data_IF_789941146678
#
_entry.id   IF_789941146678
#
_cell.length_a   1.000
_cell.length_b   1.000
_cell.length_c   1.000
_cell.angle_alpha   90.00
_cell.angle_beta   90.00
_cell.angle_gamma   90.00
#
_symmetry.space_group_name_H-M   'P 1'
#
loop_
_entity.id
_entity.type
_entity.pdbx_description
1 polymer ?
#
# COMPACT_ATOMS: atom_id res chain seq x y z
N UNK A 1 -6.40 -18.59 1.28
CA UNK A 1 -6.36 -18.83 -0.39
C UNK A 1 -5.87 -18.00 -1.35
N UNK A 2 -4.70 -17.91 -2.00
CA UNK A 2 -4.70 -16.98 -2.79
C UNK A 2 -5.84 -16.72 -3.97
N UNK A 3 -6.21 -15.51 -4.00
CA UNK A 3 -7.57 -15.04 -5.07
C UNK A 3 -6.87 -14.81 -6.40
N UNK A 4 -6.87 -15.75 -7.55
CA UNK A 4 -6.75 -16.20 -8.66
C UNK A 4 -7.35 -15.21 -9.33
N UNK A 5 -6.45 -14.20 -10.17
CA UNK A 5 -7.09 -12.93 -10.24
C UNK A 5 -7.96 -13.66 -11.57
N UNK A 6 -9.34 -12.65 -11.84
CA UNK A 6 -10.12 -12.64 -12.94
C UNK A 6 -9.80 -12.66 -14.23
N UNK A 7 -10.46 -13.52 -15.73
CA UNK A 7 -10.01 -13.21 -16.50
C UNK A 7 -9.96 -11.61 -17.69
N UNK A 8 -10.47 -11.25 -17.08
CA UNK A 8 -10.71 -9.63 -17.62
C UNK A 8 -9.27 -8.75 -17.15
N UNK A 9 -9.17 -9.43 -15.99
CA UNK A 9 -7.65 -8.42 -14.69
C UNK A 9 -6.56 -9.03 -15.45
N UNK A 10 -6.49 -10.36 -15.86
CA UNK A 10 -5.30 -11.05 -16.44
C UNK A 10 -5.25 -9.87 -18.38
N UNK A 11 -6.25 -9.90 -18.86
CA UNK A 11 -6.18 -8.93 -19.83
C UNK A 11 -5.93 -7.49 -19.91
N UNK A 12 -6.35 -7.02 -18.71
CA UNK A 12 -6.05 -5.68 -18.30
C UNK A 12 -4.33 -5.65 -17.90
N UNK A 13 -4.25 -6.19 -17.22
CA UNK A 13 -2.51 -6.66 -17.07
C UNK A 13 -1.64 -6.28 -18.14
N UNK A 14 -1.98 -7.53 -19.35
CA UNK A 14 -1.01 -7.46 -20.33
C UNK A 14 -1.34 -6.37 -21.37
N UNK A 15 -2.28 -5.97 -21.27
CA UNK A 15 -2.74 -4.99 -22.92
C UNK A 15 -3.35 -3.56 -22.08
N UNK A 16 -3.42 -3.27 -20.83
CA UNK A 16 -4.04 -2.07 -20.34
C UNK A 16 -5.01 -1.73 -21.13
N UNK A 17 -5.35 -0.37 -21.13
CA UNK A 17 -5.95 0.52 -22.17
C UNK A 17 -6.36 0.15 -23.92
N UNK A 18 -5.31 -0.90 -24.06
CA UNK A 18 -5.66 -1.50 -25.54
C UNK A 18 -6.45 -2.36 -25.78
N UNK A 19 -6.52 -2.83 -24.52
CA UNK A 19 -8.15 -3.98 -24.66
C UNK A 19 -9.53 -3.02 -24.61
N UNK A 20 -10.32 -3.42 -25.90
CA UNK A 20 -11.46 -2.98 -25.72
C UNK A 20 -12.36 -4.32 -25.46
N UNK A 21 -13.24 -4.27 -25.08
CA UNK A 21 -14.74 -4.67 -24.79
C UNK A 21 -15.96 -4.33 -25.25
N UNK A 22 -16.82 -4.59 -25.97
CA UNK A 22 -18.12 -4.04 -26.93
C UNK A 22 -19.32 -5.42 -26.42
N UNK A 23 -19.77 -5.04 -25.66
CA UNK A 23 -21.51 -5.84 -24.91
C UNK A 23 -22.30 -5.80 -25.76
N UNK A 24 -22.80 -6.54 -26.51
CA UNK A 24 -23.93 -6.76 -27.33
C UNK A 24 -25.09 -7.24 -27.07
N UNK A 25 -26.40 -6.71 -27.06
CA UNK A 25 -27.68 -7.69 -26.45
C UNK A 25 -28.46 -8.33 -27.40
N UNK A 26 -28.34 -9.92 -27.15
CA UNK A 26 -29.20 -10.65 -27.80
C UNK A 26 -30.02 -11.71 -27.30
N UNK A 27 -31.44 -11.04 -28.42
CA UNK A 27 -32.68 -12.16 -27.72
C UNK A 27 -32.07 -13.35 -27.97
N UNK A 28 -33.05 -13.62 -26.91
CA UNK A 28 -33.62 -15.32 -26.49
C UNK A 28 -34.65 -15.87 -27.35
N UNK A 29 -34.82 -16.53 -28.55
CA UNK A 29 -35.32 -17.32 -29.34
C UNK A 29 -35.85 -18.10 -28.21
N UNK A 30 -35.35 -18.62 -27.18
CA UNK A 30 -36.33 -19.74 -26.30
C UNK A 30 -37.83 -18.96 -25.78
N UNK A 31 -38.22 -17.91 -25.74
CA UNK A 31 -39.78 -17.32 -25.36
C UNK A 31 -40.70 -18.62 -26.25
N UNK A 32 -41.48 -19.04 -25.47
CA UNK A 32 -42.61 -19.90 -26.19
C UNK A 32 -43.50 -18.35 -26.96
N UNK A 33 -43.17 -17.83 -28.37
CA UNK A 33 -44.32 -16.77 -29.25
C UNK A 33 -45.82 -17.38 -29.30
N UNK A 34 -46.69 -16.93 -28.06
CA UNK A 34 -47.56 -17.00 -28.98
C UNK A 34 -48.59 -16.56 -30.02
N UNK A 35 -48.83 -16.76 -30.97
CA UNK A 35 -48.92 -16.19 -31.98
C UNK A 35 -50.20 -15.34 -31.57
N UNK A 36 -50.09 -13.70 -31.82
CA UNK A 36 -51.28 -12.99 -31.71
C UNK A 36 -51.43 -11.79 -30.63
N UNK A 37 -50.37 -11.61 -29.87
CA UNK A 37 -49.97 -10.93 -28.79
C UNK A 37 -49.04 -9.67 -28.91
N UNK A 38 -49.93 -8.30 -29.65
CA UNK A 38 -49.29 -7.55 -29.92
C UNK A 38 -48.85 -6.46 -28.96
N UNK A 39 -47.98 -7.17 -28.00
CA UNK A 39 -47.40 -6.35 -26.90
C UNK A 39 -45.37 -7.09 -26.85
N UNK A 40 -44.52 -6.27 -27.43
CA UNK A 40 -43.06 -7.16 -27.60
C UNK A 40 -42.79 -7.30 -25.51
N UNK A 41 -43.30 -8.33 -25.65
CA UNK A 41 -42.57 -8.46 -23.96
C UNK A 41 -41.35 -8.87 -24.50
N UNK A 42 -40.80 -8.24 -23.93
CA UNK A 42 -38.81 -8.06 -23.65
C UNK A 42 -38.53 -8.79 -22.47
N UNK A 43 -38.51 -10.31 -23.72
CA UNK A 43 -38.07 -11.59 -22.53
C UNK A 43 -36.16 -10.88 -21.60
N UNK A 44 -35.81 -11.93 -21.26
CA UNK A 44 -34.95 -11.75 -20.42
C UNK A 44 -33.71 -11.50 -21.20
N UNK A 45 -33.11 -10.44 -21.85
CA UNK A 45 -31.66 -9.80 -22.97
C UNK A 45 -30.60 -10.80 -22.69
N UNK A 46 -30.08 -11.67 -23.14
CA UNK A 46 -28.60 -12.42 -22.92
C UNK A 46 -27.96 -10.66 -23.40
N UNK A 47 -26.72 -11.37 -23.58
CA UNK A 47 -25.64 -10.86 -23.59
C UNK A 47 -24.32 -11.35 -24.25
N UNK A 48 -23.55 -10.61 -25.49
CA UNK A 48 -22.59 -11.23 -25.93
C UNK A 48 -21.40 -10.28 -25.93
N UNK A 49 -20.10 -10.72 -25.69
CA UNK A 49 -18.83 -9.25 -25.54
C UNK A 49 -17.87 -9.91 -26.55
N UNK A 50 -17.68 -8.78 -26.95
CA UNK A 50 -16.84 -8.85 -28.60
C UNK A 50 -15.38 -7.87 -27.82
N UNK A 51 -14.21 -8.90 -27.18
CA UNK A 51 -13.20 -8.29 -26.89
C UNK A 51 -12.02 -8.54 -27.93
N UNK A 52 -11.60 -7.09 -28.33
CA UNK A 52 -10.55 -6.79 -29.29
C UNK A 52 -9.15 -6.54 -28.75
N UNK A 53 -8.31 -6.96 -28.93
CA UNK A 53 -7.01 -6.90 -28.68
C UNK A 53 -6.14 -6.62 -29.65
N UNK A 54 -4.67 -5.42 -29.74
CA UNK A 54 -3.92 -6.12 -30.97
C UNK A 54 -3.85 -7.34 -31.66
N UNK A 55 -3.69 -8.29 -31.29
CA UNK A 55 -3.57 -9.06 -31.67
C UNK A 55 -4.56 -10.28 -32.30
N UNK A 56 -5.58 -9.75 -31.47
CA UNK A 56 -6.72 -11.23 -31.84
C UNK A 56 -7.83 -9.70 -31.72
N UNK A 57 -9.14 -10.57 -32.13
CA UNK A 57 -10.47 -10.19 -31.87
C UNK A 57 -11.16 -11.76 -31.42
N UNK A 58 -11.93 -11.51 -29.82
CA UNK A 58 -12.47 -13.12 -29.36
C UNK A 58 -13.81 -12.19 -29.27
N UNK A 59 -14.79 -13.52 -29.50
CA UNK A 59 -16.22 -12.81 -29.01
C UNK A 59 -16.67 -14.23 -28.13
N UNK A 60 -17.66 -13.99 -26.98
CA UNK A 60 -17.82 -14.41 -25.47
C UNK A 60 -19.02 -15.55 -26.16
N UNK A 61 -19.34 -16.26 -25.28
CA UNK A 61 -20.37 -16.86 -25.47
C UNK A 61 -21.94 -15.95 -24.93
N UNK A 62 -22.92 -16.75 -25.14
CA UNK A 62 -23.92 -15.44 -24.62
C UNK A 62 -24.46 -15.79 -23.64
N UNK A 63 -24.43 -15.10 -22.57
CA UNK A 63 -24.57 -14.57 -20.96
C UNK A 63 -25.56 -14.25 -20.44
N UNK A 64 -26.57 -14.41 -19.42
CA UNK A 64 -27.65 -13.96 -18.67
C UNK A 64 -27.15 -12.56 -17.94
N UNK A 65 -25.59 -12.10 -17.66
CA UNK A 65 -25.46 -10.62 -17.29
C UNK A 65 -23.90 -10.08 -18.49
N UNK A 66 -23.95 -9.16 -18.48
CA UNK A 66 -22.67 -8.04 -18.96
C UNK A 66 -21.42 -8.59 -18.53
N UNK A 67 -21.32 -8.69 -17.40
CA UNK A 67 -20.55 -8.50 -16.84
C UNK A 67 -19.73 -10.58 -16.92
N UNK A 68 -20.24 -11.80 -17.11
CA UNK A 68 -20.44 -12.85 -17.74
C UNK A 68 -19.57 -12.51 -18.55
N UNK A 69 -20.40 -12.11 -19.68
CA UNK A 69 -19.93 -11.76 -21.06
C UNK A 69 -18.51 -11.65 -21.58
N UNK A 70 -17.84 -10.27 -20.97
CA UNK A 70 -16.68 -9.53 -20.33
C UNK A 70 -15.78 -10.75 -20.03
N UNK A 71 -16.06 -11.23 -18.93
CA UNK A 71 -14.91 -12.40 -17.97
C UNK A 71 -15.26 -13.61 -19.56
N UNK A 72 -16.30 -14.48 -19.67
CA UNK A 72 -15.68 -15.28 -21.07
C UNK A 72 -15.14 -15.12 -22.09
N UNK A 73 -15.28 -13.42 -22.84
CA UNK A 73 -14.41 -12.98 -23.97
C UNK A 73 -13.07 -13.02 -23.34
N UNK A 74 -12.90 -12.26 -22.22
CA UNK A 74 -11.51 -12.68 -21.79
C UNK A 74 -11.05 -14.35 -21.46
N UNK A 75 -11.61 -14.81 -20.86
CA UNK A 75 -10.82 -16.47 -20.95
C UNK A 75 -10.92 -16.58 -22.33
N UNK A 76 -11.88 -17.06 -22.95
CA UNK A 76 -11.19 -17.21 -24.87
C UNK A 76 -10.28 -16.63 -25.44
N UNK A 77 -9.93 -15.35 -25.16
CA UNK A 77 -9.06 -14.53 -25.44
C UNK A 77 -7.49 -15.22 -24.78
N UNK A 78 -7.24 -15.38 -23.68
CA UNK A 78 -6.30 -16.27 -22.68
C UNK A 78 -6.28 -17.19 -23.07
N UNK A 79 -7.51 -18.29 -23.57
CA UNK A 79 -7.14 -19.42 -23.53
C UNK A 79 -6.50 -19.59 -25.48
N UNK A 80 -7.09 -18.71 -26.61
CA UNK A 80 -6.47 -18.41 -27.68
C UNK A 80 -5.43 -17.89 -28.31
N UNK A 81 -4.78 -16.93 -27.20
CA UNK A 81 -3.36 -16.51 -27.25
C UNK A 81 -2.47 -17.54 -25.61
N UNK A 82 -2.74 -18.10 -25.92
CA UNK A 82 -2.12 -19.29 -24.51
C UNK A 82 -1.26 -18.49 -24.01
N UNK A 83 -2.02 -17.26 -23.45
CA UNK A 83 -1.48 -16.54 -22.12
C UNK A 83 -1.55 -17.17 -20.90
N UNK A 84 -0.49 -18.06 -20.55
CA UNK A 84 -0.09 -18.41 -19.04
C UNK A 84 0.69 -17.25 -18.44
N UNK A 85 -0.15 -16.37 -17.55
CA UNK A 85 0.31 -15.63 -16.98
C UNK A 85 1.03 -16.19 -15.72
N UNK A 86 2.31 -16.50 -15.60
CA UNK A 86 2.99 -16.83 -14.46
C UNK A 86 2.80 -16.45 -13.22
N UNK A 87 1.91 -16.90 -12.50
CA UNK A 87 1.82 -16.44 -11.29
C UNK A 87 2.94 -16.21 -10.85
N UNK A 88 3.48 -14.86 -10.14
CA UNK A 88 3.99 -14.46 -9.48
C UNK A 88 5.06 -15.37 -8.01
N UNK A 89 5.55 -16.27 -8.47
CA UNK A 89 6.23 -17.99 -7.99
C UNK A 89 7.29 -17.74 -7.36
N UNK A 90 8.16 -16.54 -7.54
CA UNK A 90 9.66 -16.37 -7.74
C UNK A 90 10.34 -17.62 -6.57
N UNK A 91 11.54 -17.79 -7.26
CA UNK A 91 11.84 -18.70 -6.14
C UNK A 91 12.49 -17.70 -5.01
N UNK A 92 12.84 -18.37 -4.07
CA UNK A 92 13.54 -17.54 -2.84
C UNK A 92 14.76 -16.35 -3.14
N UNK A 93 15.90 -16.72 -4.45
CA UNK A 93 16.04 -15.87 -4.74
C UNK A 93 16.10 -14.84 -5.44
N UNK A 94 15.21 -15.45 -6.36
CA UNK A 94 14.02 -14.14 -7.34
C UNK A 94 13.42 -13.29 -6.53
N UNK A 95 12.85 -13.27 -5.15
CA UNK A 95 12.00 -12.81 -4.46
C UNK A 95 12.86 -11.64 -4.00
N UNK A 96 14.09 -12.62 -3.62
CA UNK A 96 15.30 -11.23 -2.34
C UNK A 96 15.83 -10.14 -3.35
N UNK A 97 16.23 -10.71 -4.77
CA UNK A 97 16.53 -9.46 -5.98
C UNK A 97 15.80 -8.50 -6.38
N UNK A 98 14.60 -9.32 -6.85
CA UNK A 98 13.06 -8.23 -7.07
C UNK A 98 12.74 -7.35 -5.85
N UNK A 99 13.44 -7.69 -4.55
CA UNK A 99 13.22 -6.91 -3.09
C UNK A 99 14.35 -5.74 -3.66
N UNK A 100 15.46 -6.22 -3.42
CA UNK A 100 16.97 -5.54 -3.73
C UNK A 100 16.79 -4.54 -5.13
N UNK A 101 15.80 -4.67 -6.00
CA UNK A 101 15.47 -4.27 -7.67
C UNK A 101 14.59 -3.25 -7.07
N UNK A 102 13.42 -3.30 -6.38
CA UNK A 102 12.63 -2.69 -6.30
C UNK A 102 12.94 -1.28 -5.14
N UNK A 103 13.90 -1.77 -4.11
CA UNK A 103 14.65 -0.76 -3.59
C UNK A 103 15.51 0.21 -4.00
N UNK A 104 16.20 -0.21 -4.70
CA UNK A 104 17.45 0.29 -5.64
C UNK A 104 16.23 1.60 -6.67
N UNK A 105 15.22 1.31 -7.03
CA UNK A 105 13.80 2.20 -7.65
C UNK A 105 13.82 3.17 -7.15
N UNK A 106 12.87 2.81 -5.60
CA UNK A 106 13.23 3.30 -4.79
C UNK A 106 13.76 4.48 -4.53
N UNK A 107 14.80 4.77 -4.37
CA UNK A 107 16.00 5.67 -3.93
C UNK A 107 16.45 5.96 -5.36
N UNK A 108 16.03 5.68 -6.71
CA UNK A 108 16.34 6.76 -7.76
C UNK A 108 15.73 8.01 -7.97
N UNK A 109 16.51 8.33 -9.01
CA UNK A 109 15.74 10.16 -9.28
C UNK A 109 14.57 9.99 -9.92
N UNK A 110 14.79 9.04 -10.62
CA UNK A 110 12.94 8.87 -11.54
C UNK A 110 11.75 8.71 -10.32
N UNK A 111 12.20 7.80 -9.32
CA UNK A 111 11.17 7.87 -8.29
C UNK A 111 10.56 9.00 -8.09
N UNK A 112 11.96 9.98 -7.37
CA UNK A 112 11.58 10.90 -5.84
C UNK A 112 10.97 12.18 -6.82
N UNK A 113 10.44 11.67 -8.09
CA UNK A 113 9.82 12.56 -9.34
C UNK A 113 9.07 12.29 -9.37
N UNK A 114 7.91 10.63 -8.96
CA UNK A 114 7.19 10.04 -8.92
C UNK A 114 5.57 10.66 -8.55
N UNK A 115 4.43 10.79 -9.14
CA UNK A 115 3.25 11.11 -8.27
C UNK A 115 3.30 9.85 -7.01
N UNK A 116 3.61 8.80 -6.50
CA UNK A 116 3.40 7.91 -5.79
C UNK A 116 3.13 8.52 -4.64
N UNK A 117 2.38 8.20 -3.38
CA UNK A 117 2.52 8.67 -2.25
C UNK A 117 3.96 8.73 -1.34
N UNK A 118 4.68 7.22 -1.70
CA UNK A 118 6.01 7.23 -1.22
C UNK A 118 6.86 8.37 -1.77
N UNK A 119 6.74 8.60 -2.71
CA UNK A 119 7.57 9.93 -2.97
C UNK A 119 7.76 10.91 -2.33
N UNK A 120 6.46 10.57 -1.95
CA UNK A 120 6.03 12.32 -0.36
C UNK A 120 6.95 11.91 0.38
N UNK A 121 6.83 10.76 0.79
CA UNK A 121 8.01 10.53 2.32
C UNK A 121 9.00 10.57 1.84
N UNK A 122 9.81 10.25 0.66
CA UNK A 122 11.07 10.60 0.16
C UNK A 122 11.46 12.28 -0.07
N UNK A 123 10.74 12.77 -0.49
CA UNK A 123 10.83 14.49 -0.50
C UNK A 123 10.94 15.02 1.15
N UNK A 124 9.93 14.38 1.80
CA UNK A 124 9.72 15.21 3.24
C UNK A 124 11.33 14.53 4.37
N UNK A 125 11.72 13.88 4.07
CA UNK A 125 12.77 13.28 4.36
C UNK A 125 13.97 13.85 4.12
N UNK A 126 14.01 14.46 2.96
CA UNK A 126 14.97 15.37 2.72
C UNK A 126 15.26 16.75 2.80
N UNK A 127 13.58 16.75 3.48
CA UNK A 127 13.80 18.33 4.97
C UNK A 127 13.84 18.37 6.31
N UNK A 128 14.35 16.95 6.78
CA UNK A 128 14.18 16.88 8.07
C UNK A 128 15.72 17.15 8.35
N UNK A 129 15.48 17.68 9.82
CA UNK A 129 16.98 17.87 10.26
C UNK A 129 17.90 17.23 10.65
N UNK A 130 19.45 18.29 10.22
CA UNK A 130 20.36 17.87 10.68
C UNK A 130 21.03 16.19 9.90
N UNK A 131 20.98 14.91 10.75
CA UNK A 131 21.57 13.89 11.32
C UNK A 131 20.27 12.91 10.55
N UNK A 132 18.88 13.32 10.43
CA UNK A 132 17.79 12.47 10.02
C UNK A 132 17.58 12.88 8.41
N UNK A 133 18.36 13.49 7.90
CA UNK A 133 18.05 14.15 6.48
C UNK A 133 18.68 13.03 5.59
N UNK A 134 17.26 12.73 4.96
CA UNK A 134 17.42 11.79 3.91
C UNK A 134 17.31 10.54 4.10
N UNK A 135 17.18 10.03 5.16
CA UNK A 135 16.54 9.13 5.85
C UNK A 135 15.27 9.01 6.12
N UNK A 136 15.03 7.26 5.24
CA UNK A 136 13.64 6.88 5.33
C UNK A 136 12.97 6.04 6.06
N UNK A 137 12.36 5.91 7.11
CA UNK A 137 11.78 4.89 7.78
C UNK A 137 11.38 3.39 7.02
N UNK A 138 11.96 2.62 7.70
CA UNK A 138 11.93 1.36 6.93
C UNK A 138 10.29 0.65 7.20
N UNK A 139 9.60 1.12 7.46
CA UNK A 139 8.22 1.07 8.21
C UNK A 139 7.36 1.85 7.33
N UNK A 140 7.76 3.15 6.81
CA UNK A 140 7.18 3.89 5.47
C UNK A 140 7.53 2.88 4.34
N UNK A 141 8.40 2.22 3.85
CA UNK A 141 8.60 1.40 2.78
C UNK A 141 8.16 0.34 2.45
N UNK A 142 7.83 -0.54 3.97
CA UNK A 142 7.16 -1.37 4.04
C UNK A 142 5.65 -1.51 3.78
N UNK A 143 5.53 -0.48 4.33
CA UNK A 143 3.30 -0.74 4.65
C UNK A 143 3.21 0.58 3.58
N UNK A 144 3.46 1.18 2.36
CA UNK A 144 3.23 2.47 1.35
C UNK A 144 3.62 1.65 -0.24
N UNK A 145 4.79 0.49 -0.02
CA UNK A 145 4.66 -0.31 -1.42
C UNK A 145 4.41 -1.53 -1.39
N UNK A 146 3.19 -1.64 -2.38
CA UNK A 146 2.64 -2.87 -2.43
C UNK A 146 3.05 -3.71 -2.96
N UNK A 147 4.37 -3.34 -4.04
CA UNK A 147 5.17 -4.64 -4.60
C UNK A 147 6.22 -4.98 -3.49
N UNK A 148 6.41 -4.28 -2.46
CA UNK A 148 7.68 -4.69 -1.20
C UNK A 148 6.64 -5.87 -0.57
N UNK A 149 5.35 -5.41 -0.40
CA UNK A 149 4.20 -5.90 0.71
C UNK A 149 4.34 -7.46 -0.11
N UNK A 150 4.14 -7.64 -1.18
CA UNK A 150 3.51 -8.52 -2.10
C UNK A 150 4.50 -9.76 -2.30
N UNK A 151 6.34 -8.97 -2.64
CA UNK A 151 7.14 -10.07 -2.33
C UNK A 151 7.65 -10.84 -1.61
N UNK A 152 7.48 -10.14 0.10
CA UNK A 152 7.83 -10.27 1.44
C UNK A 152 6.97 -11.31 1.75
N UNK A 153 5.54 -11.36 1.24
CA UNK A 153 4.62 -12.12 1.12
C UNK A 153 5.08 -13.49 0.67
N UNK A 154 5.52 -13.65 -0.56
CA UNK A 154 5.86 -14.64 -1.43
C UNK A 154 7.27 -15.36 -0.37
N UNK A 155 8.20 -14.61 0.31
CA UNK A 155 9.17 -14.60 0.91
C UNK A 155 8.68 -15.54 2.42
N UNK A 156 7.83 -15.00 2.88
CA UNK A 156 7.23 -15.71 4.16
C UNK A 156 5.66 -15.17 4.30
N UNK A 157 5.03 -16.52 3.98
CA UNK A 157 3.57 -15.90 4.32
C UNK A 157 3.27 -14.64 5.62
N UNK A 158 3.94 -15.31 6.75
CA UNK A 158 3.47 -14.87 7.98
C UNK A 158 3.86 -13.15 7.99
N UNK A 159 4.65 -12.40 6.82
CA UNK A 159 4.32 -11.00 6.46
C UNK A 159 3.64 -9.90 6.18
N UNK A 160 2.73 -11.47 6.36
CA UNK A 160 1.33 -10.48 5.83
C UNK A 160 0.68 -9.40 7.22
N UNK A 161 0.77 -10.71 8.18
CA UNK A 161 0.66 -10.27 9.86
C UNK A 161 1.64 -9.38 10.63
N UNK A 162 2.66 -9.96 10.21
CA UNK A 162 4.09 -9.08 10.52
C UNK A 162 4.32 -8.17 10.33
N UNK A 163 4.43 -6.81 10.93
CA UNK A 163 5.16 -5.43 10.43
C UNK A 163 6.74 -5.90 10.74
N UNK A 164 7.23 -6.23 11.33
CA UNK A 164 8.61 -6.28 12.17
C UNK A 164 9.18 -7.47 11.44
N UNK A 165 8.31 -8.25 10.95
CA UNK A 165 9.50 -9.71 9.58
C UNK A 165 8.82 -8.54 8.44
N UNK A 166 8.06 -7.94 8.53
CA UNK A 166 8.41 -6.74 7.06
C UNK A 166 9.74 -6.03 6.60
N UNK A 167 9.53 -5.48 7.68
CA UNK A 167 10.83 -4.41 8.11
C UNK A 167 12.39 -4.93 7.71
N UNK A 168 12.35 -6.51 8.72
CA UNK A 168 13.14 -6.79 8.71
C UNK A 168 13.83 -7.63 7.11
N UNK A 169 13.11 -8.17 6.51
CA UNK A 169 12.87 -7.95 5.19
C UNK A 169 13.46 -6.95 4.30
N UNK A 170 13.05 -5.88 4.46
CA UNK A 170 13.43 -4.76 4.00
C UNK A 170 14.58 -4.50 4.11
N UNK A 171 15.18 -4.38 5.37
CA UNK A 171 16.30 -4.03 5.46
C UNK A 171 17.54 -5.14 5.32
N UNK A 172 17.66 -6.05 5.14
CA UNK A 172 18.25 -7.24 4.70
C UNK A 172 18.12 -7.03 2.59
N UNK A 173 16.68 -7.00 2.21
CA UNK A 173 17.27 -6.67 1.16
C UNK A 173 18.08 -5.28 0.90
N UNK A 174 17.93 -4.45 1.42
CA UNK A 174 18.86 -3.11 1.28
C UNK A 174 19.92 -3.58 1.32
N UNK A 175 20.40 -3.83 2.39
CA UNK A 175 21.94 -4.70 2.75
C UNK A 175 22.65 -5.35 1.24
N UNK A 176 21.73 -6.11 -0.12
CA UNK A 176 21.85 -6.24 -1.32
C UNK A 176 22.22 -5.24 -2.38
N UNK A 177 22.16 -3.91 -1.98
CA UNK A 177 22.27 -3.12 -2.35
C UNK A 177 23.59 -2.11 -2.18
N UNK A 178 24.11 -1.50 -3.66
CA UNK A 178 24.87 -0.81 -3.25
C UNK A 178 24.69 0.84 -3.14
N UNK A 179 23.41 0.85 -4.03
CA UNK A 179 23.09 2.18 -3.80
C UNK A 179 22.20 2.47 -2.65
N UNK A 180 22.31 1.78 -1.43
CA UNK A 180 21.51 2.16 -0.36
C UNK A 180 22.75 2.44 1.02
N UNK A 181 22.51 2.88 1.61
CA UNK A 181 22.86 2.99 3.28
C UNK A 181 22.38 2.48 4.61
N UNK A 182 21.90 1.21 4.66
CA UNK A 182 21.97 0.67 6.02
C UNK A 182 22.67 0.75 7.35
N UNK A 183 22.07 1.78 7.80
CA UNK A 183 22.75 2.33 9.23
C UNK A 183 22.83 0.88 10.60
N UNK A 184 23.84 0.67 11.00
CA UNK A 184 23.22 -0.72 12.26
C UNK A 184 22.98 0.10 13.40
N UNK A 185 21.92 -0.46 13.72
CA UNK A 185 20.97 0.12 15.16
C UNK A 185 19.73 1.26 14.51
N UNK A 186 19.76 1.34 13.54
CA UNK A 186 18.69 2.22 13.25
C UNK A 186 17.71 1.64 12.11
N UNK A 187 16.29 1.86 12.12
CA UNK A 187 15.01 1.38 11.35
C UNK A 187 15.15 2.58 10.12
N UNK A 188 15.97 2.78 9.47
CA UNK A 188 15.69 3.93 8.61
C UNK A 188 16.84 3.14 7.46
N UNK A 189 16.68 4.15 6.01
CA UNK A 189 17.42 4.05 4.80
C UNK A 189 17.42 5.31 4.10
N UNK A 190 19.10 5.15 3.89
CA UNK A 190 19.49 6.78 3.58
C UNK A 190 19.44 6.06 1.66
N UNK A 191 19.95 7.15 0.59
CA UNK A 191 20.43 6.86 -0.14
C UNK A 191 22.03 6.87 0.08
N UNK A 192 23.10 6.15 -0.97
CA UNK A 192 24.56 6.58 -0.76
C UNK A 192 25.01 7.43 -1.32
N UNK A 193 24.70 7.82 -2.43
CA UNK A 193 25.04 9.57 -2.97
C UNK A 193 23.84 10.31 -3.25
N UNK A 194 24.27 11.24 -3.29
CA UNK A 194 22.92 12.71 -2.82
C UNK A 194 22.09 12.83 -3.86
N UNK A 195 21.23 13.05 -4.22
CA UNK A 195 20.46 13.32 -5.17
C UNK A 195 21.04 14.37 -6.36
N UNK A 196 21.24 14.62 -7.45
CA UNK A 196 21.83 15.61 -7.83
C UNK A 196 20.60 16.68 -7.86
N UNK A 197 21.31 17.66 -7.87
CA UNK A 197 21.25 19.13 -7.75
C UNK A 197 20.10 19.81 -8.48
N UNK A 198 19.86 19.43 -9.79
CA UNK A 198 18.50 19.43 -10.69
C UNK A 198 17.86 19.01 -10.35
N UNK A 199 17.58 17.63 -9.84
CA UNK A 199 16.89 17.17 -8.91
C UNK A 199 16.20 17.55 -7.85
N UNK A 200 16.88 17.80 -6.97
CA UNK A 200 16.46 18.51 -5.93
C UNK A 200 15.89 19.76 -6.03
N UNK A 201 16.16 20.62 -6.82
CA UNK A 201 15.70 22.35 -7.75
C UNK A 201 13.79 21.98 -8.06
N UNK A 202 13.88 20.96 -8.85
CA UNK A 202 12.25 20.29 -9.26
C UNK A 202 11.57 20.00 -8.28
N UNK A 203 11.86 19.34 -7.23
CA UNK A 203 11.49 19.12 -6.10
C UNK A 203 10.66 19.86 -5.28
N UNK A 204 11.82 20.93 -4.87
CA UNK A 204 11.42 22.04 -4.26
C UNK A 204 10.33 23.19 -4.31
N UNK A 205 10.49 23.18 -6.09
CA UNK A 205 9.37 23.82 -6.29
C UNK A 205 7.82 23.22 -6.56
N UNK A 206 7.78 22.43 -6.14
CA UNK A 206 6.39 21.81 -5.66
C UNK A 206 5.81 21.66 -4.15
N UNK A 207 6.34 21.86 -3.25
CA UNK A 207 6.14 21.86 -2.12
C UNK A 207 5.05 22.73 -1.51
N UNK A 208 3.59 22.39 -1.43
CA UNK A 208 3.14 23.38 -1.34
C UNK A 208 2.63 23.41 0.06
N UNK A 209 3.02 23.22 1.20
CA UNK A 209 2.89 23.61 2.72
C UNK A 209 2.94 25.11 2.89
N UNK A 210 1.96 25.80 2.92
CA UNK A 210 2.26 27.20 3.54
C UNK A 210 1.88 27.57 4.64
N UNK A 211 2.86 27.01 5.16
CA UNK A 211 2.46 27.57 6.86
C UNK A 211 2.46 25.87 8.20
N UNK A 212 2.00 26.36 9.06
CA UNK A 212 1.50 25.05 10.05
C UNK A 212 0.51 24.25 10.24
N UNK A 213 0.13 23.37 10.09
CA UNK A 213 -1.18 22.88 10.04
C UNK A 213 -1.22 21.95 11.73
N UNK A 214 -2.60 22.61 12.02
CA UNK A 214 -2.91 21.93 13.17
C UNK A 214 -3.44 20.82 13.23
N UNK A 215 -4.00 19.87 13.77
CA UNK A 215 -4.75 18.49 13.47
C UNK A 215 -5.17 17.55 14.55
N UNK A 216 -6.24 17.40 14.71
CA UNK A 216 -6.64 16.25 15.89
C UNK A 216 -6.73 14.64 15.51
N UNK A 217 -5.78 14.13 16.88
CA UNK A 217 -5.28 12.69 16.83
C UNK A 217 -5.48 12.37 18.18
N UNK A 218 -5.68 11.13 17.75
CA UNK A 218 -6.65 10.29 19.15
C UNK A 218 -5.51 9.44 20.07
N UNK A 219 -5.19 9.85 21.19
CA UNK A 219 -3.65 9.03 21.95
C UNK A 219 -4.40 7.64 22.55
N UNK A 220 -3.90 6.71 22.02
CA UNK A 220 -4.66 5.44 22.52
C UNK A 220 -3.46 4.85 23.96
N UNK A 221 -4.10 4.84 25.09
CA UNK A 221 -2.74 4.21 25.89
C UNK A 221 -3.13 2.85 26.08
N UNK A 222 -2.01 2.17 26.63
CA UNK A 222 -1.60 0.67 26.83
C UNK A 222 -2.27 0.63 27.68
N UNK A 223 -2.57 1.04 29.12
CA UNK A 223 -3.54 0.49 29.88
C UNK A 223 -4.70 0.89 30.37
N UNK A 224 -5.64 -0.67 29.92
CA UNK A 224 -7.35 0.21 30.04
C UNK A 224 -8.13 0.69 31.23
N UNK A 225 -7.22 1.34 32.33
CA UNK A 225 -7.62 2.50 33.16
C UNK A 225 -7.41 3.62 32.91
N UNK A 226 -6.57 3.90 31.65
CA UNK A 226 -6.40 5.42 30.82
C UNK A 226 -7.92 5.48 29.85
N UNK A 227 -8.32 6.44 29.64
CA UNK A 227 -9.44 7.01 29.02
C UNK A 227 -8.28 7.06 27.41
N UNK A 228 -8.58 6.87 26.02
CA UNK A 228 -8.31 7.48 25.16
C UNK A 228 -8.98 9.10 25.04
N UNK A 229 -7.59 9.73 24.83
CA UNK A 229 -7.96 11.13 24.76
C UNK A 229 -7.62 11.94 23.15
N UNK A 230 -8.32 12.95 23.09
CA UNK A 230 -8.16 14.07 21.71
C UNK A 230 -6.17 14.60 22.10
N UNK A 231 -5.55 14.49 21.15
CA UNK A 231 -4.56 15.63 21.24
C UNK A 231 -4.25 16.24 19.87
N UNK A 232 -3.77 17.36 19.84
CA UNK A 232 -3.28 18.33 18.68
C UNK A 232 -2.26 17.67 18.23
N UNK A 233 -1.88 17.79 16.76
CA UNK A 233 -0.12 17.75 16.52
C UNK A 233 -0.18 18.69 15.73
N UNK A 234 0.80 19.42 15.43
CA UNK A 234 0.97 20.43 15.01
C UNK A 234 2.71 20.40 13.85
N UNK A 235 2.35 19.93 12.65
CA UNK A 235 3.04 19.77 11.57
C UNK A 235 3.40 21.25 10.84
N UNK A 236 4.87 21.22 10.48
CA UNK A 236 5.26 22.69 9.23
C UNK A 236 5.68 21.95 8.25
N UNK A 237 6.32 22.88 7.62
CA UNK A 237 7.02 22.56 5.96
C UNK A 237 8.22 22.20 6.10
N UNK A 238 8.72 22.28 7.20
CA UNK A 238 10.30 21.47 6.98
C UNK A 238 10.14 20.69 8.16
N UNK A 239 8.93 20.31 9.03
CA UNK A 239 8.71 19.21 9.33
C UNK A 239 8.24 17.65 9.11
N UNK A 240 9.20 16.72 8.90
CA UNK A 240 8.33 15.42 8.57
C UNK A 240 7.57 14.97 9.96
N UNK A 241 5.83 15.05 9.24
CA UNK A 241 5.30 14.20 10.33
C UNK A 241 5.20 12.83 10.75
N UNK A 242 5.77 12.07 10.92
CA UNK A 242 6.62 11.00 11.72
C UNK A 242 7.48 10.84 12.73
N UNK A 243 8.00 12.35 12.64
CA UNK A 243 9.13 12.70 13.46
C UNK A 243 8.31 13.76 14.77
N UNK A 244 7.11 14.23 14.45
CA UNK A 244 5.81 14.69 15.28
C UNK A 244 5.25 13.76 15.97
N UNK A 245 5.17 12.58 15.81
CA UNK A 245 4.00 11.41 15.90
C UNK A 245 5.30 10.63 16.92
N UNK A 246 6.51 10.67 16.94
CA UNK A 246 7.63 9.71 17.08
C UNK A 246 7.99 10.69 18.94
N UNK A 247 7.86 11.98 18.69
CA UNK A 247 7.77 12.65 20.18
C UNK A 247 6.64 12.48 20.45
N UNK A 248 5.62 12.27 19.78
CA UNK A 248 4.02 12.10 20.65
C UNK A 248 3.83 10.46 21.58
N UNK A 249 4.73 10.10 21.04
CA UNK A 249 4.70 8.39 21.06
C UNK A 249 6.02 8.81 22.47
N UNK A 250 7.00 9.46 22.25
CA UNK A 250 8.15 9.26 23.42
C UNK A 250 9.20 8.65 22.88
N UNK A 251 9.47 8.34 21.36
CA UNK A 251 10.01 7.86 20.76
C UNK A 251 11.24 8.81 20.59
N UNK A 252 12.49 8.19 20.23
CA UNK A 252 13.81 9.07 19.43
C UNK A 252 13.78 9.82 17.89
N UNK A 253 12.88 9.04 17.12
CA UNK A 253 13.19 9.30 15.73
C UNK A 253 12.17 8.69 15.39
N UNK A 254 11.74 9.01 13.75
CA UNK A 254 10.44 8.86 13.07
C UNK A 254 10.59 7.22 12.48
N UNK A 255 12.24 6.81 12.82
CA UNK A 255 12.12 5.45 12.07
C UNK A 255 11.65 4.06 13.39
N UNK A 256 11.91 4.79 14.96
CA UNK A 256 11.39 4.19 16.08
C UNK A 256 9.74 4.18 15.76
N UNK A 257 8.94 4.59 14.78
CA UNK A 257 7.53 4.62 14.64
C UNK A 257 7.16 3.08 13.67
N UNK A 258 6.04 2.45 14.17
CA UNK A 258 5.25 1.82 13.10
C UNK A 258 4.25 2.21 12.67
N UNK A 259 4.01 1.60 11.79
CA UNK A 259 2.49 2.13 11.05
C UNK A 259 1.68 0.90 10.48
N UNK A 260 0.33 1.29 11.23
CA UNK A 260 -0.79 -0.18 10.76
C UNK A 260 -0.94 -0.08 9.26
N UNK A 261 -1.84 -1.13 9.09
CA UNK A 261 -2.37 -1.35 8.07
C UNK A 261 -3.64 -0.45 7.73
N UNK A 262 -4.37 0.05 6.90
CA UNK A 262 -5.35 1.21 6.92
C UNK A 262 -6.14 0.61 7.75
N UNK A 263 -6.94 1.64 8.64
CA UNK A 263 -8.54 1.13 9.20
C UNK A 263 -9.59 1.56 8.80
N UNK A 264 -11.02 1.27 8.93
CA UNK A 264 -11.80 1.39 8.32
C UNK A 264 -12.65 1.58 7.27
N UNK A 265 -13.28 2.62 6.45
CA UNK A 265 -13.31 2.58 5.02
C UNK A 265 -12.73 2.82 4.04
N UNK A 266 -12.60 1.91 2.85
CA UNK A 266 -11.50 2.63 1.86
C UNK A 266 -10.98 3.91 1.62
N UNK A 267 -11.63 4.79 2.12
CA UNK A 267 -11.64 6.33 2.21
C UNK A 267 -11.08 7.13 3.29
N UNK A 268 -11.30 6.31 4.05
CA UNK A 268 -10.31 6.94 5.35
C UNK A 268 -8.77 6.44 5.66
N UNK A 269 -7.96 7.07 5.20
CA UNK A 269 -6.48 6.98 5.53
C UNK A 269 -6.44 6.49 6.62
N UNK A 270 -6.78 6.89 7.63
CA UNK A 270 -6.87 6.25 9.41
C UNK A 270 -5.64 5.37 9.47
N UNK A 271 -4.89 5.47 10.08
CA UNK A 271 -3.65 4.49 10.89
C UNK A 271 -3.31 4.54 11.98
N UNK A 272 -3.44 3.40 12.81
CA UNK A 272 -2.48 3.40 14.20
C UNK A 272 -0.88 3.61 14.10
N UNK A 273 -0.51 4.58 14.58
CA UNK A 273 1.59 4.90 15.12
C UNK A 273 1.74 4.13 16.19
N UNK A 274 2.47 3.45 16.44
CA UNK A 274 2.97 2.73 17.56
C UNK A 274 4.20 2.85 17.78
N UNK A 275 5.45 3.02 18.89
CA UNK A 275 6.50 2.55 18.92
C UNK A 275 7.43 1.43 18.49
N UNK A 276 8.04 1.49 17.49
CA UNK A 276 8.98 0.08 17.47
C UNK A 276 9.43 -0.73 18.59
N UNK A 277 9.48 -1.92 18.09
CA UNK A 277 10.30 -2.96 19.02
C UNK A 277 11.95 -2.71 19.45
N UNK A 278 12.17 -2.70 20.30
CA UNK A 278 13.97 -2.54 20.73
C UNK A 278 14.97 -3.11 19.38
N UNK A 279 15.66 -1.93 19.25
CA UNK A 279 16.73 -2.18 18.00
C UNK A 279 16.72 -3.53 17.82
N UNK A 280 17.38 -4.30 18.97
CA UNK A 280 18.26 -5.24 19.51
C UNK A 280 17.34 -6.22 19.23
N UNK A 281 16.18 -6.12 19.70
CA UNK A 281 15.32 -7.57 19.32
C UNK A 281 14.91 -7.49 17.41
N UNK A 282 15.04 -6.77 16.86
CA UNK A 282 14.67 -6.13 15.21
C UNK A 282 15.85 -6.85 14.74
N UNK A 283 17.00 -7.14 15.43
CA UNK A 283 18.54 -7.77 14.70
C UNK A 283 18.32 -9.31 14.89
N UNK A 284 17.61 -9.90 15.78
CA UNK A 284 17.38 -11.46 16.00
C UNK A 284 16.40 -11.30 15.18
N UNK A 285 15.03 -10.61 14.81
CA UNK A 285 13.80 -11.10 14.24
C UNK A 285 14.56 -11.21 12.56
N UNK A 286 15.96 -10.52 12.26
CA UNK A 286 16.62 -10.98 10.73
C UNK A 286 16.84 -12.59 10.55
N UNK A 287 17.12 -13.39 11.38
CA UNK A 287 17.71 -14.39 11.98
C UNK A 287 16.90 -15.35 12.11
N UNK A 288 15.41 -15.30 13.18
CA UNK A 288 14.40 -16.23 13.50
C UNK A 288 13.40 -15.87 12.61
N UNK A 289 12.81 -16.93 12.37
CA UNK A 289 11.56 -17.42 11.89
C UNK A 289 10.10 -16.90 12.83
N UNK A 290 10.20 -16.13 13.67
CA UNK A 290 8.84 -16.24 14.80
C UNK A 290 8.48 -15.14 15.31
N UNK A 291 7.32 -15.32 16.08
CA UNK A 291 6.63 -14.12 16.32
C UNK A 291 7.25 -13.44 17.80
N UNK A 292 7.69 -12.47 17.56
CA UNK A 292 8.34 -11.81 19.07
C UNK A 292 7.21 -10.93 19.38
N UNK A 293 7.13 -11.17 21.22
CA UNK A 293 6.15 -10.29 21.97
C UNK A 293 7.17 -8.83 21.87
N UNK A 294 6.65 -7.91 21.49
CA UNK A 294 7.52 -6.47 21.62
C UNK A 294 7.44 -6.35 22.79
N UNK A 295 8.70 -5.29 23.49
CA UNK A 295 9.10 -5.17 24.22
C UNK A 295 7.73 -3.79 24.78
N UNK A 296 6.60 -4.18 25.55
CA UNK A 296 5.76 -3.81 26.31
C UNK A 296 4.27 -4.45 26.41
N UNK A 297 3.65 -3.65 27.28
CA UNK A 297 2.21 -4.23 27.44
C UNK A 297 1.50 -3.75 26.07
N UNK A 298 0.50 -4.90 25.63
CA UNK A 298 -0.41 -5.17 24.57
C UNK A 298 -1.36 -4.52 24.81
N UNK A 299 -1.25 -3.25 24.12
CA UNK A 299 -2.74 -1.69 23.86
C UNK A 299 -4.08 -3.55 23.51
N UNK A 300 -4.63 -3.59 24.08
CA UNK A 300 -5.71 -4.44 23.07
C UNK A 300 -6.63 -3.56 22.18
N UNK A 301 -7.03 -2.24 22.87
CA UNK A 301 -7.78 -1.33 22.71
C UNK A 301 -7.12 -0.84 20.74
N UNK A 302 -5.86 -0.50 20.92
CA UNK A 302 -5.05 -0.28 19.08
C UNK A 302 -5.33 -1.04 18.46
N UNK A 303 -5.16 -2.84 19.49
CA UNK A 303 -5.05 -3.98 19.15
C UNK A 303 -6.10 -4.29 17.89
N UNK A 304 -7.21 -4.12 18.76
CA UNK A 304 -8.63 -4.68 18.06
C UNK A 304 -9.07 -3.39 16.67
N UNK A 305 -8.36 -2.62 17.22
CA UNK A 305 -9.07 -1.41 15.92
C UNK A 305 -8.34 -1.82 14.48
N UNK A 306 -6.71 -2.21 14.77
CA UNK A 306 -5.80 -2.33 13.76
C UNK A 306 -5.88 -3.85 13.31
N UNK A 307 -6.48 -4.59 13.84
CA UNK A 307 -6.44 -6.46 13.47
C UNK A 307 -5.06 -6.75 13.40
N UNK A 308 -4.42 -6.36 14.29
CA UNK A 308 -3.19 -6.64 14.56
C UNK A 308 -2.09 -6.62 15.77
N UNK A 309 -1.54 -6.86 16.16
CA UNK A 309 -0.78 -6.65 17.57
C UNK A 309 -0.68 -5.47 17.80
N UNK A 310 -0.52 -4.29 18.52
CA UNK A 310 0.16 -3.30 18.69
C UNK A 310 0.61 -3.12 20.45
N UNK A 311 1.95 -3.12 20.41
CA UNK A 311 2.00 -3.11 21.95
C UNK A 311 2.91 -1.21 22.35
N UNK A 312 2.55 -1.04 23.64
CA UNK A 312 3.00 0.58 23.76
C UNK A 312 1.30 1.40 23.77
N UNK A 313 1.76 2.79 23.94
CA UNK A 313 0.99 3.79 23.58
C UNK A 313 0.64 3.56 21.87
N UNK A 314 -0.16 4.44 21.18
CA UNK A 314 -0.46 4.32 20.20
C UNK A 314 -1.22 5.95 20.28
N UNK A 315 -1.35 5.93 18.89
CA UNK A 315 -1.39 7.14 18.33
C UNK A 315 -2.58 7.12 17.20
N UNK A 316 -3.78 7.19 17.19
CA UNK A 316 -4.93 6.79 15.55
C UNK A 316 -4.76 8.49 14.61
N UNK A 317 -4.60 8.66 14.05
CA UNK A 317 -4.26 9.69 12.53
C UNK A 317 -4.38 9.13 11.52
N UNK A 318 -5.26 10.10 10.36
CA UNK A 318 -5.41 10.10 9.22
C UNK A 318 -4.53 11.07 8.55
N UNK A 319 -2.99 10.63 8.67
CA UNK A 319 -1.65 11.18 7.99
C UNK A 319 -1.72 10.68 6.19
N UNK A 320 -0.85 11.46 5.40
CA UNK A 320 -0.32 10.62 4.30
C UNK A 320 0.14 11.61 3.19
N UNK A 321 0.75 10.65 2.11
CA UNK A 321 0.55 11.84 1.11
C UNK A 321 -0.36 11.07 0.42
N UNK A 322 -0.37 11.78 -0.76
CA UNK A 322 -1.63 11.49 -1.65
C UNK A 322 -1.30 11.39 -3.28
N UNK A 323 -1.60 10.20 -3.91
CA UNK A 323 -1.44 10.09 -5.54
C UNK A 323 -1.66 11.27 -6.01
N UNK A 324 -1.00 11.32 -6.83
CA UNK A 324 -0.90 12.38 -8.24
C UNK A 324 -0.34 14.03 -7.83
N UNK A 325 -0.36 14.44 -6.40
CA UNK A 325 0.32 15.34 -6.43
C UNK A 325 1.43 15.05 -5.31
N UNK A 326 1.27 14.26 -4.41
CA UNK A 326 2.69 14.07 -3.64
C UNK A 326 2.34 14.94 -2.56
N UNK A 327 0.94 15.66 -2.28
CA UNK A 327 1.06 16.72 -1.24
C UNK A 327 0.60 15.94 0.23
N UNK A 328 0.97 16.13 1.09
CA UNK A 328 0.82 15.94 2.50
C UNK A 328 -1.17 15.97 2.96
N UNK A 329 -1.81 15.00 2.98
CA UNK A 329 -3.00 15.11 3.50
C UNK A 329 -3.30 14.77 4.78
N UNK A 330 -4.14 15.32 5.14
CA UNK A 330 -4.93 14.98 6.97
C UNK A 330 -5.94 15.35 6.79
N UNK A 331 -6.76 14.75 8.17
CA UNK A 331 -7.94 14.47 7.91
C UNK A 331 -8.06 14.80 9.76
N UNK A 332 -8.99 15.39 10.35
CA UNK A 332 -9.02 15.61 11.80
C UNK A 332 -9.37 14.15 12.40
N UNK A 333 -9.05 13.75 13.19
CA UNK A 333 -9.90 12.80 14.11
C UNK A 333 -10.26 12.62 15.50
N UNK A 334 -11.50 12.23 15.74
CA UNK A 334 -12.27 12.69 16.62
C UNK A 334 -12.51 11.84 17.50
N UNK A 335 -12.73 11.74 18.90
CA UNK A 335 -13.07 10.81 19.39
C UNK A 335 -14.00 10.42 19.28
N UNK A 336 -14.89 10.73 18.25
CA UNK A 336 -16.24 9.86 18.16
C UNK A 336 -16.01 8.93 16.94
N UNK A 337 -14.63 9.58 16.13
CA UNK A 337 -14.53 8.66 14.94
C UNK A 337 -13.91 7.24 15.53
N UNK A 338 -13.12 7.83 16.81
CA UNK A 338 -12.79 6.15 17.35
C UNK A 338 -13.49 5.38 18.04
N UNK A 339 -14.74 5.76 18.92
CA UNK A 339 -15.42 5.03 19.03
C UNK A 339 -16.72 4.33 18.17
N UNK A 340 -16.89 5.29 17.12
CA UNK A 340 -17.47 4.56 15.57
C UNK A 340 -16.81 3.45 15.25
#
# INVERSE_FOLDING_TARGET
KRQSLTPKAIIHQKYGGKACYKVEEVLDSSGNMCPGLAIPDKGPCLYRCTLNLPDVTVVSDTCKKKKDAEQSAAQKAIDKLGVHFKEYNPTSKEAWEDMAGRLTFLFSNEFLSSPHPLSGHFRAALSRDSHFNGFIPVSVIAIYDAKIGNICKCINPAAASNSALLMSFVRRAAKLTDSIVVPDGQLSLKRRDPYPSEVLSSVRNESHLSGSISTEVICIPSSLEKIAVSSCLSITENTYYLDVIARELGAVEASDVLISRPIGKASSDMRIYSSAPNRNLMEQLSQMEEDITSSGPLNLRASYLASQHIYGDAILASFGYSWNSSCFVHQPTSLKSYYR
#
